data_IF_589466148872
#
_entry.id   IF_589466148872
#
_cell.length_a   1.000
_cell.length_b   1.000
_cell.length_c   1.000
_cell.angle_alpha   90.00
_cell.angle_beta   90.00
_cell.angle_gamma   90.00
#
_symmetry.space_group_name_H-M   'P 1'
#
loop_
_entity.id
_entity.type
_entity.pdbx_description
1 polymer ?
#
# COMPACT_ATOMS: atom_id res chain seq x y z
N UNK A 1 0.38 -8.21 -12.03
CA UNK A 1 0.65 -8.43 -10.53
C UNK A 1 1.75 -7.51 -10.12
N UNK A 2 1.19 -6.42 -9.19
CA UNK A 2 1.96 -6.06 -8.57
C UNK A 2 3.33 -6.26 -7.76
N UNK A 3 4.50 -5.10 -8.09
CA UNK A 3 5.50 -6.34 -6.99
C UNK A 3 5.38 -6.08 -5.48
N UNK A 4 5.12 -7.30 -4.79
CA UNK A 4 4.53 -6.69 -3.59
C UNK A 4 6.12 -7.92 -2.86
N UNK A 5 6.51 -7.02 -1.86
CA UNK A 5 7.74 -7.61 -1.02
C UNK A 5 6.81 -7.49 0.41
N UNK A 6 7.29 -9.15 0.79
CA UNK A 6 7.22 -9.44 2.28
C UNK A 6 7.72 -9.27 3.13
N UNK A 7 7.83 -8.56 4.54
CA UNK A 7 8.68 -8.60 5.56
C UNK A 7 7.59 -8.90 7.47
N UNK A 8 8.96 -9.32 8.00
CA UNK A 8 7.80 -9.82 9.08
C UNK A 8 9.01 -9.60 10.27
N UNK A 9 8.78 -8.73 10.83
CA UNK A 9 9.71 -7.72 12.06
C UNK A 9 11.12 -6.98 11.06
N UNK A 10 10.99 -6.86 10.01
CA UNK A 10 11.67 -5.67 9.11
C UNK A 10 12.65 -6.95 8.38
N UNK A 11 12.39 -8.33 8.31
CA UNK A 11 13.00 -9.49 7.44
C UNK A 11 12.00 -9.62 6.60
N UNK A 12 12.72 -9.69 5.14
CA UNK A 12 12.26 -10.06 4.09
C UNK A 12 12.10 -12.06 4.04
N UNK A 13 10.85 -12.29 3.99
CA UNK A 13 10.07 -13.36 3.55
C UNK A 13 9.57 -13.73 2.76
N UNK A 14 9.32 -15.16 2.12
CA UNK A 14 8.62 -15.28 1.07
C UNK A 14 6.75 -14.94 1.38
N UNK A 15 6.04 -14.89 0.59
CA UNK A 15 4.80 -15.09 -0.17
C UNK A 15 3.94 -16.37 0.82
N UNK A 16 4.42 -17.35 0.63
CA UNK A 16 3.81 -18.66 1.26
C UNK A 16 4.01 -18.02 2.98
N UNK A 17 5.26 -17.71 3.30
CA UNK A 17 5.71 -17.73 4.67
C UNK A 17 5.09 -16.40 5.42
N UNK A 18 4.80 -15.68 4.69
CA UNK A 18 3.73 -14.43 5.37
C UNK A 18 2.33 -14.85 5.64
N UNK A 19 1.67 -15.31 4.38
CA UNK A 19 0.20 -15.51 4.26
C UNK A 19 0.02 -17.17 5.37
N UNK A 20 1.10 -17.53 5.71
CA UNK A 20 0.90 -18.75 6.99
C UNK A 20 0.28 -18.65 8.25
N UNK A 21 -0.42 -17.24 8.21
CA UNK A 21 -0.85 -16.42 9.72
C UNK A 21 -1.88 -15.87 8.38
N UNK A 22 -3.23 -16.11 9.41
CA UNK A 22 -4.54 -15.26 8.43
C UNK A 22 -5.01 -14.23 8.83
N UNK A 23 -4.33 -13.50 9.76
CA UNK A 23 -4.37 -11.99 10.32
C UNK A 23 -3.04 -11.26 8.85
N UNK A 24 -2.30 -12.04 8.51
CA UNK A 24 -1.59 -11.55 7.88
C UNK A 24 -1.77 -11.56 6.56
N UNK A 25 -2.35 -12.59 5.88
CA UNK A 25 -3.07 -12.87 4.89
C UNK A 25 -4.37 -11.90 4.66
N UNK A 26 -4.56 -11.73 5.53
CA UNK A 26 -6.44 -10.64 5.44
C UNK A 26 -5.78 -9.44 5.56
N UNK A 27 -4.66 -9.03 6.40
CA UNK A 27 -3.92 -7.90 6.16
C UNK A 27 -3.64 -7.23 4.61
N UNK A 28 -2.70 -8.52 4.01
CA UNK A 28 -2.09 -7.88 3.10
C UNK A 28 -3.61 -7.54 1.82
N UNK A 29 -4.85 -8.73 1.71
CA UNK A 29 -5.77 -8.76 1.21
C UNK A 29 -6.40 -7.49 1.27
N UNK A 30 -6.74 -6.92 2.25
CA UNK A 30 -7.38 -5.46 2.54
C UNK A 30 -6.07 -4.15 2.16
N UNK A 31 -4.90 -4.37 2.62
CA UNK A 31 -4.41 -3.16 2.79
C UNK A 31 -3.46 -2.95 1.10
N UNK A 32 -3.37 -4.17 0.54
CA UNK A 32 -3.08 -4.18 -1.01
C UNK A 32 -4.17 -3.66 -1.81
N UNK A 33 -5.49 -3.95 -1.87
CA UNK A 33 -6.32 -3.69 -2.40
C UNK A 33 -6.69 -2.43 -2.65
N UNK A 34 -6.59 -1.66 -1.08
CA UNK A 34 -6.69 -0.36 -0.65
C UNK A 34 -6.12 0.71 -1.61
N UNK A 35 -4.85 0.66 -1.78
CA UNK A 35 -3.46 1.05 -2.45
C UNK A 35 -3.63 0.91 -3.84
N UNK A 36 -3.83 -0.01 -4.59
CA UNK A 36 -4.12 -0.38 -5.90
C UNK A 36 -5.49 0.58 -6.07
N UNK A 37 -6.80 0.31 -5.65
CA UNK A 37 -7.87 1.24 -5.58
C UNK A 37 -7.15 2.80 -5.66
N UNK A 38 -6.21 2.69 -4.48
CA UNK A 38 -6.34 4.44 -4.59
C UNK A 38 -5.19 5.09 -5.97
N UNK A 39 -3.99 4.26 -6.05
CA UNK A 39 -3.00 4.34 -6.83
C UNK A 39 -3.18 4.16 -8.53
N UNK A 40 -3.96 2.63 -8.54
CA UNK A 40 -4.36 2.10 -10.24
C UNK A 40 -2.98 1.55 -10.81
N UNK A 41 -3.16 1.87 -11.56
CA UNK A 41 -2.46 1.64 -12.77
C UNK A 41 -0.92 2.54 -13.06
N UNK A 42 -0.70 3.48 -11.97
CA UNK A 42 0.27 4.76 -12.32
C UNK A 42 1.66 3.71 -12.61
N UNK A 43 2.21 4.21 -13.41
CA UNK A 43 3.74 3.53 -14.09
C UNK A 43 4.64 5.09 -14.23
N UNK A 44 5.65 4.86 -13.58
CA UNK A 44 6.89 5.66 -13.37
C UNK A 44 7.21 6.13 -15.07
N UNK A 45 6.77 7.53 -15.57
CA UNK A 45 7.22 8.27 -17.09
C UNK A 45 8.58 7.78 -17.18
N UNK A 46 9.98 8.25 -16.46
CA UNK A 46 11.19 8.32 -16.34
C UNK A 46 11.37 6.52 -16.95
N UNK A 47 11.18 5.15 -16.29
CA UNK A 47 11.74 4.34 -16.05
C UNK A 47 10.41 3.19 -16.99
N UNK A 48 9.58 3.76 -16.99
CA UNK A 48 8.35 2.56 -17.58
C UNK A 48 7.83 1.42 -16.69
N UNK A 49 8.14 1.82 -14.91
CA UNK A 49 8.05 1.22 -14.23
C UNK A 49 6.49 1.03 -13.39
N UNK A 50 5.62 -0.18 -12.85
CA UNK A 50 4.88 0.14 -12.11
C UNK A 50 4.93 0.24 -10.58
N UNK A 51 4.23 0.75 -9.98
CA UNK A 51 4.06 1.20 -8.38
C UNK A 51 4.19 -0.24 -7.70
N UNK A 52 5.29 -0.43 -7.16
CA UNK A 52 5.54 -1.51 -6.12
C UNK A 52 5.41 -1.55 -4.44
N UNK A 53 5.28 -2.40 -4.16
CA UNK A 53 4.65 -2.44 -2.65
C UNK A 53 5.91 -3.14 -1.83
N UNK A 54 5.57 -2.75 -0.14
CA UNK A 54 6.07 -3.11 0.48
C UNK A 54 5.02 -3.22 2.20
N UNK A 55 5.00 -4.56 2.27
CA UNK A 55 4.33 -4.98 3.12
C UNK A 55 4.90 -5.70 4.40
N UNK A 56 4.92 -5.23 5.71
CA UNK A 56 5.48 -5.43 6.60
C UNK A 56 4.51 -5.51 8.11
N UNK A 57 5.16 -6.85 8.37
CA UNK A 57 3.75 -7.28 9.77
C UNK A 57 4.79 -7.19 10.91
N UNK A 58 4.25 -5.92 11.76
CA UNK A 58 5.28 -6.11 13.11
C UNK A 58 4.52 -7.40 14.07
N UNK A 59 5.29 -8.17 14.72
CA UNK A 59 4.95 -9.00 15.99
C UNK A 59 4.25 -8.11 17.39
N UNK A 60 5.58 -7.65 17.53
CA UNK A 60 5.07 -6.83 18.67
C UNK A 60 3.93 -5.90 19.14
N UNK A 61 3.29 -5.72 17.85
CA UNK A 61 2.20 -4.84 17.88
C UNK A 61 0.83 -5.52 17.48
N UNK A 62 1.22 -6.69 16.52
CA UNK A 62 -0.05 -7.18 15.59
C UNK A 62 -0.25 -6.28 14.62
N UNK A 63 0.97 -5.48 13.58
CA UNK A 63 0.21 -4.67 13.01
C UNK A 63 0.69 -5.10 11.79
N UNK A 64 0.25 -4.91 10.77
CA UNK A 64 0.55 -4.61 9.09
C UNK A 64 0.34 -3.03 8.88
N UNK A 65 1.96 -3.01 8.17
CA UNK A 65 2.02 -1.78 7.47
C UNK A 65 2.42 -1.88 6.06
N UNK A 66 1.46 -0.74 4.90
CA UNK A 66 1.59 -0.74 4.02
C UNK A 66 2.62 0.31 3.13
N UNK A 67 3.76 0.07 2.37
CA UNK A 67 3.94 1.54 1.90
C UNK A 67 4.43 1.31 0.26
N UNK A 68 4.24 2.53 -0.80
CA UNK A 68 4.61 2.36 -2.09
C UNK A 68 6.24 1.55 -2.29
N UNK A 69 6.57 1.23 -3.38
CA UNK A 69 7.72 1.23 -3.46
C UNK A 69 8.26 1.95 -4.93
N UNK A 70 8.86 3.23 -5.01
CA UNK A 70 9.31 4.05 -6.31
C UNK A 70 10.51 3.61 -6.47
N UNK A 71 10.32 3.52 -8.10
CA UNK A 71 11.93 3.04 -8.31
C UNK A 71 12.67 4.32 -8.56
N UNK A 72 11.85 5.87 -8.27
CA UNK A 72 13.12 7.01 -8.42
C UNK A 72 12.25 7.81 -7.38
N UNK A 73 12.68 9.05 -6.64
CA UNK A 73 12.33 9.79 -6.03
C UNK A 73 11.00 10.71 -6.63
N UNK A 74 10.97 10.82 -7.88
CA UNK A 74 10.15 11.36 -8.83
C UNK A 74 9.00 10.46 -8.34
N UNK A 75 8.67 9.41 -9.06
CA UNK A 75 7.51 9.07 -9.03
C UNK A 75 7.53 8.71 -7.51
N UNK A 76 8.02 8.20 -6.72
CA UNK A 76 7.78 8.45 -5.48
C UNK A 76 6.89 9.46 -4.98
N UNK A 77 7.14 10.69 -5.42
CA UNK A 77 6.43 12.10 -4.71
C UNK A 77 4.92 11.75 -5.77
N UNK A 78 5.13 11.49 -6.75
CA UNK A 78 3.67 11.64 -7.39
C UNK A 78 2.65 10.52 -6.47
N UNK A 79 3.54 9.15 -6.02
CA UNK A 79 2.34 8.53 -5.64
C UNK A 79 2.04 9.11 -4.45
N UNK A 80 2.81 9.32 -3.53
CA UNK A 80 2.71 10.21 -2.58
C UNK A 80 1.40 11.22 -2.35
N UNK A 81 1.67 12.04 -3.55
CA UNK A 81 0.59 13.19 -3.82
C UNK A 81 -0.63 12.26 -4.70
N UNK A 82 -0.91 11.31 -5.11
CA UNK A 82 -2.00 10.44 -5.59
C UNK A 82 -2.55 9.91 -4.37
N UNK A 83 -1.83 9.44 -3.35
CA UNK A 83 -2.70 8.77 -1.80
C UNK A 83 -3.50 10.11 -0.86
N UNK A 84 -2.51 11.29 -0.99
CA UNK A 84 -3.04 12.76 0.00
C UNK A 84 -4.25 13.43 -1.00
N UNK A 85 -4.10 12.82 -2.04
CA UNK A 85 -5.40 13.52 -3.13
C UNK A 85 -6.14 12.95 -2.80
N UNK A 86 -6.42 11.33 -2.59
CA UNK A 86 -7.27 10.60 -2.54
C UNK A 86 -8.10 10.42 -0.77
N UNK A 87 -6.90 10.54 0.21
CA UNK A 87 -7.40 11.08 1.69
C UNK A 87 -8.17 11.85 1.32
N UNK A 88 -7.79 12.75 1.34
CA UNK A 88 -9.18 14.18 0.85
C UNK A 88 -10.26 14.30 0.40
N UNK A 89 -10.26 13.91 -0.75
CA UNK A 89 -11.66 13.43 -1.30
C UNK A 89 -12.85 12.70 -0.28
N UNK A 90 -12.02 11.24 0.10
CA UNK A 90 -12.71 10.90 1.69
C UNK A 90 -12.76 11.55 2.54
N UNK A 91 -12.06 12.77 2.89
CA UNK A 91 -12.10 13.48 4.35
C UNK A 91 -13.46 14.42 4.50
N UNK A 92 -13.65 14.68 2.46
CA UNK A 92 -14.46 15.99 2.24
C UNK A 92 -16.02 15.01 2.30
N UNK A 93 -16.22 13.75 1.19
CA UNK A 93 -16.97 12.81 1.05
C UNK A 93 -17.65 12.49 2.76
N UNK A 94 -16.93 12.07 3.67
CA UNK A 94 -17.34 11.96 5.04
C UNK A 94 -18.04 12.95 5.67
N UNK A 95 -17.64 13.89 5.69
CA UNK A 95 -18.33 15.58 6.11
C UNK A 95 -19.60 15.76 5.68
N UNK A 96 -19.65 15.51 4.30
CA UNK A 96 -21.07 15.76 3.94
C UNK A 96 -21.98 15.02 4.09
N UNK A 97 -22.01 14.25 4.75
CA UNK A 97 -23.03 12.99 5.10
C UNK A 97 -23.74 13.16 6.67
N UNK A 98 -22.66 14.30 7.41
CA UNK A 98 -23.11 14.50 8.55
C UNK A 98 -23.75 16.10 8.47
N UNK A 99 -24.02 16.63 7.25
CA UNK A 99 -24.93 18.00 7.16
C UNK A 99 -26.47 17.43 6.72
N UNK A 100 -26.92 15.98 6.63
CA UNK A 100 -28.63 16.24 6.68
C UNK A 100 -29.23 15.77 7.88
#
# INVERSE_FOLDING_TARGET
>A
MSNVKYKVDGVEVSVEEFRQDEDRSAAEDFLVNAYQETLGDMVCSEHGEKTGYELNYESASGQCKIRTEACCENFDRDLNMALMMKMSEQAEASRSDEDI
#
